data_IF_044695487117
#
_entry.id   IF_044695487117
#
_cell.length_a   1.000
_cell.length_b   1.000
_cell.length_c   1.000
_cell.angle_alpha   90.00
_cell.angle_beta   90.00
_cell.angle_gamma   90.00
#
_symmetry.space_group_name_H-M   'P 1'
#
loop_
_entity.id
_entity.type
_entity.pdbx_description
1 polymer ?
#
# COMPACT_ATOMS: atom_id res chain seq x y z
N UNK A 1 20.18 -8.49 -17.08
CA UNK A 1 18.51 -9.64 -17.43
C UNK A 1 17.06 -8.10 -17.05
N UNK A 2 16.63 -8.68 -18.24
CA UNK A 2 15.38 -8.37 -17.65
C UNK A 2 14.14 -9.11 -16.95
N UNK A 3 13.77 -8.56 -15.86
CA UNK A 3 13.17 -9.61 -15.21
C UNK A 3 11.11 -9.86 -15.32
N UNK A 4 10.92 -11.11 -14.69
CA UNK A 4 9.85 -11.38 -15.13
C UNK A 4 8.93 -10.61 -14.96
N UNK A 5 8.89 -9.61 -14.16
CA UNK A 5 8.06 -8.38 -13.77
C UNK A 5 7.89 -7.57 -15.31
N UNK A 6 9.14 -7.23 -15.05
CA UNK A 6 9.17 -5.91 -16.61
C UNK A 6 8.86 -6.92 -18.34
N UNK A 7 8.62 -7.85 -18.33
CA UNK A 7 8.23 -8.94 -19.24
C UNK A 7 7.12 -8.80 -19.74
N UNK A 8 6.34 -9.22 -18.29
CA UNK A 8 4.95 -9.14 -18.33
C UNK A 8 4.31 -7.91 -18.89
N UNK A 9 4.88 -6.64 -17.54
CA UNK A 9 4.28 -5.72 -18.16
C UNK A 9 4.47 -4.96 -19.72
N UNK A 10 5.65 -4.98 -19.97
CA UNK A 10 5.69 -4.68 -21.29
C UNK A 10 5.43 -5.83 -22.34
N UNK A 11 4.81 -6.81 -22.34
CA UNK A 11 3.81 -8.18 -22.69
C UNK A 11 2.95 -7.49 -23.81
N UNK A 12 2.10 -6.24 -23.25
CA UNK A 12 0.57 -5.71 -23.47
C UNK A 12 0.71 -4.37 -23.57
N UNK A 13 -0.41 -4.14 -23.78
CA UNK A 13 -1.35 -2.58 -23.13
C UNK A 13 -1.91 -2.78 -22.08
N UNK A 14 -1.66 -2.36 -20.62
CA UNK A 14 -2.62 -2.62 -19.62
C UNK A 14 -3.40 -1.21 -19.87
N UNK A 15 -4.81 -1.58 -19.40
CA UNK A 15 -5.63 -0.37 -18.53
C UNK A 15 -5.53 0.32 -17.40
N UNK A 16 -5.41 -0.73 -16.48
CA UNK A 16 -4.91 -0.15 -14.95
C UNK A 16 -3.53 -1.31 -15.04
N UNK A 17 -2.74 -0.55 -13.55
CA UNK A 17 -1.75 -1.24 -13.25
C UNK A 17 -1.83 -0.79 -11.67
N UNK A 18 -2.42 -1.79 -11.03
CA UNK A 18 -1.71 -1.81 -9.25
C UNK A 18 -0.78 -2.14 -8.96
N UNK A 19 -0.15 -0.99 -8.05
CA UNK A 19 1.61 -0.93 -7.34
C UNK A 19 1.67 -1.49 -5.87
N UNK A 20 1.91 -2.12 -5.16
CA UNK A 20 2.04 -2.51 -3.94
C UNK A 20 2.97 -2.01 -3.38
N UNK A 21 3.74 -1.55 -2.22
CA UNK A 21 4.72 -2.08 -1.56
C UNK A 21 4.91 -2.75 -0.33
N UNK A 22 5.78 -2.95 0.37
CA UNK A 22 5.83 -2.96 1.26
C UNK A 22 5.83 -2.07 2.45
N UNK A 23 4.81 -2.10 3.54
CA UNK A 23 4.72 -1.03 4.52
C UNK A 23 5.74 -0.37 4.72
N UNK A 24 7.31 -0.95 5.45
CA UNK A 24 8.28 -0.99 5.94
C UNK A 24 8.86 0.03 4.94
N UNK A 25 8.65 -0.31 3.73
CA UNK A 25 9.66 0.26 2.80
C UNK A 25 9.57 2.01 2.30
N UNK A 26 7.96 2.19 3.17
CA UNK A 26 7.44 3.87 2.94
C UNK A 26 7.36 4.29 4.64
N UNK A 27 8.02 3.64 5.27
CA UNK A 27 8.41 4.70 6.44
C UNK A 27 9.86 5.51 6.52
N UNK A 28 10.36 5.24 5.65
CA UNK A 28 11.66 5.84 5.06
C UNK A 28 11.31 6.47 4.25
N UNK A 29 11.61 7.98 3.91
CA UNK A 29 11.53 9.08 3.16
C UNK A 29 12.50 8.97 2.24
N UNK A 30 13.91 8.81 2.05
CA UNK A 30 14.84 8.48 1.47
C UNK A 30 14.66 7.37 0.60
N UNK A 31 14.21 6.25 1.39
CA UNK A 31 13.66 5.22 0.35
C UNK A 31 12.84 5.01 -0.51
N UNK A 32 11.94 6.03 -0.35
CA UNK A 32 10.81 6.59 -1.16
C UNK A 32 11.36 7.15 -2.01
N UNK A 33 11.84 8.24 -1.53
CA UNK A 33 12.45 9.31 -3.07
C UNK A 33 13.57 8.62 -3.56
N UNK A 34 14.31 7.99 -3.11
CA UNK A 34 15.39 7.14 -4.38
C UNK A 34 14.77 5.83 -4.79
N UNK A 35 14.22 4.97 -4.08
CA UNK A 35 13.90 3.65 -4.60
C UNK A 35 12.38 3.58 -5.49
N UNK A 36 11.45 3.89 -4.16
CA UNK A 36 9.70 3.32 -4.68
C UNK A 36 9.78 4.45 -5.86
N UNK A 37 9.99 5.63 -5.55
CA UNK A 37 9.74 6.33 -6.76
C UNK A 37 10.25 5.89 -8.43
N UNK A 38 11.90 5.96 -8.10
CA UNK A 38 12.29 5.19 -9.38
C UNK A 38 11.85 4.32 -10.27
N UNK A 39 11.12 2.81 -9.10
CA UNK A 39 10.48 2.09 -9.67
C UNK A 39 9.13 2.40 -9.72
N UNK A 40 8.41 3.16 -9.61
CA UNK A 40 7.18 3.67 -10.13
C UNK A 40 7.29 4.18 -11.39
N UNK A 41 8.45 4.94 -11.78
CA UNK A 41 8.54 5.71 -13.03
C UNK A 41 8.80 4.27 -14.00
N UNK A 42 9.79 3.76 -13.58
CA UNK A 42 10.43 2.20 -14.83
C UNK A 42 8.86 1.08 -15.07
N UNK A 43 8.10 1.24 -14.04
CA UNK A 43 6.70 0.66 -14.56
C UNK A 43 6.37 0.78 -15.52
N UNK A 44 6.00 2.36 -15.02
CA UNK A 44 5.13 3.49 -16.25
C UNK A 44 6.16 3.40 -17.52
N UNK A 45 6.54 3.38 -17.35
CA UNK A 45 7.61 3.79 -18.44
C UNK A 45 7.94 2.13 -19.55
N UNK A 46 7.74 1.25 -18.93
CA UNK A 46 7.37 -0.19 -19.77
C UNK A 46 5.95 -0.59 -20.23
N UNK A 47 4.91 -0.01 -19.65
CA UNK A 47 3.73 -0.07 -20.31
C UNK A 47 3.25 0.74 -21.27
N UNK A 48 2.89 -0.20 -23.04
CA UNK A 48 2.68 0.47 -23.96
C UNK A 48 1.43 1.24 -24.25
N UNK A 49 0.48 1.37 -23.16
CA UNK A 49 -0.89 2.57 -23.31
C UNK A 49 -0.57 3.51 -22.43
N UNK A 50 -0.44 4.45 -23.28
CA UNK A 50 -0.45 5.85 -22.48
C UNK A 50 -1.45 6.32 -21.27
N UNK A 51 -2.39 5.84 -21.81
CA UNK A 51 -3.42 6.50 -21.12
C UNK A 51 -3.91 5.18 -20.36
N UNK A 52 -3.32 4.58 -19.53
CA UNK A 52 -3.35 3.70 -18.08
C UNK A 52 -3.38 4.38 -17.06
N UNK A 53 -4.42 3.93 -16.71
CA UNK A 53 -4.33 4.30 -14.87
C UNK A 53 -3.77 3.63 -14.27
N UNK A 54 -3.01 4.40 -13.45
CA UNK A 54 -1.92 4.09 -11.97
C UNK A 54 -2.57 3.90 -10.68
N UNK A 55 -2.46 3.04 -10.05
CA UNK A 55 -3.10 2.88 -8.72
C UNK A 55 -2.09 2.39 -7.59
N UNK A 56 -1.51 3.15 -6.70
CA UNK A 56 -0.63 3.22 -5.59
C UNK A 56 -1.69 2.54 -4.43
N UNK A 57 -1.72 0.44 -4.26
CA UNK A 57 -2.12 0.13 -2.94
C UNK A 57 -1.21 0.21 -1.88
N UNK A 58 -1.87 1.01 -1.29
CA UNK A 58 -0.78 0.83 0.45
C UNK A 58 -1.90 -0.19 1.44
N UNK A 59 -1.07 -1.03 2.13
CA UNK A 59 -1.55 -2.14 3.04
C UNK A 59 -1.76 -0.71 4.29
N UNK A 60 -2.33 -1.41 4.95
CA UNK A 60 -2.21 -1.55 6.98
C UNK A 60 -1.51 -1.02 7.50
N UNK A 61 -1.53 -0.89 8.82
CA UNK A 61 -0.64 -0.48 9.84
C UNK A 61 -0.52 -2.36 10.48
N UNK A 62 0.08 -3.12 11.24
CA UNK A 62 0.08 -4.09 11.66
C UNK A 62 -0.72 -4.23 12.63
N UNK A 63 -1.83 -5.40 13.01
CA UNK A 63 -2.50 -5.45 13.94
C UNK A 63 -1.72 -5.17 15.55
N UNK A 64 -0.66 -5.74 15.88
CA UNK A 64 0.18 -6.01 16.79
C UNK A 64 1.68 -5.04 16.73
N UNK A 65 1.40 -4.40 17.18
CA UNK A 65 2.80 -3.16 16.92
C UNK A 65 3.39 -2.94 18.19
N UNK A 66 4.69 -2.99 19.27
CA UNK A 66 5.17 -2.33 20.43
C UNK A 66 5.83 -1.36 20.20
N UNK A 67 5.62 -0.48 20.48
CA UNK A 67 5.73 0.89 20.47
C UNK A 67 6.51 1.71 21.66
N UNK A 68 7.10 2.64 21.57
CA UNK A 68 7.45 3.19 20.50
C UNK A 68 8.84 2.24 19.65
N UNK A 69 8.56 2.68 18.08
CA UNK A 69 9.61 1.92 17.78
C UNK A 69 10.84 3.16 17.04
N UNK A 70 12.01 2.59 17.86
CA UNK A 70 13.07 3.69 17.57
C UNK A 70 13.24 4.08 16.24
N UNK A 71 13.36 3.14 15.46
CA UNK A 71 14.07 3.24 13.98
C UNK A 71 13.80 1.66 13.79
N UNK A 72 13.51 1.83 12.15
CA UNK A 72 13.25 0.67 10.78
C UNK A 72 14.33 1.21 10.36
N UNK A 73 15.42 0.56 10.10
CA UNK A 73 16.37 0.61 9.32
C UNK A 73 16.37 -0.72 8.38
N UNK A 74 16.36 -0.31 6.97
CA UNK A 74 17.02 -1.04 6.01
C UNK A 74 18.15 -1.35 5.25
N UNK A 75 18.75 -2.49 5.53
CA UNK A 75 20.32 -2.20 4.57
C UNK A 75 20.41 -1.49 2.92
N UNK A 76 21.25 -0.62 2.62
CA UNK A 76 20.96 -0.51 1.01
C UNK A 76 21.29 -1.53 0.43
N UNK A 77 22.41 -2.19 0.70
CA UNK A 77 22.69 -3.67 0.04
C UNK A 77 21.68 -4.79 -0.10
N UNK A 78 20.58 -4.49 0.30
CA UNK A 78 19.18 -5.43 0.36
C UNK A 78 18.79 -4.95 -1.32
N UNK A 79 18.77 -3.38 -1.65
CA UNK A 79 18.39 -3.24 -3.06
C UNK A 79 19.64 -3.24 -4.04
N UNK A 80 20.91 -3.89 -3.86
CA UNK A 80 21.20 -4.16 -4.84
C UNK A 80 21.40 -4.41 -6.32
N UNK A 81 20.22 -4.96 -6.36
CA UNK A 81 19.24 -5.26 -7.57
C UNK A 81 18.80 -4.02 -8.81
N UNK A 82 18.74 -3.23 -7.79
CA UNK A 82 18.12 -1.73 -8.01
C UNK A 82 19.21 -0.98 -8.39
N UNK A 83 20.13 -1.07 -9.11
CA UNK A 83 20.87 0.10 -10.14
C UNK A 83 21.16 1.50 -9.13
N UNK A 84 21.73 0.78 -7.92
CA UNK A 84 22.51 2.33 -7.36
C UNK A 84 24.28 1.88 -7.95
N UNK A 85 24.89 2.54 -8.60
CA UNK A 85 26.08 2.34 -8.94
C UNK A 85 27.09 1.93 -7.81
N UNK A 86 27.40 0.71 -8.15
CA UNK A 86 27.44 -0.58 -7.22
C UNK A 86 29.20 0.02 -6.36
N UNK A 87 30.22 1.44 -7.01
CA UNK A 87 31.44 1.86 -6.91
C UNK A 87 31.30 2.37 -5.57
N UNK A 88 30.07 2.94 -4.65
CA UNK A 88 30.32 3.19 -3.28
C UNK A 88 29.40 3.42 -2.03
N UNK A 89 28.65 1.85 -2.27
CA UNK A 89 28.02 1.63 -0.80
C UNK A 89 28.83 1.25 0.11
N UNK A 90 29.03 1.77 0.82
CA UNK A 90 29.58 1.41 2.07
C UNK A 90 28.48 0.29 2.87
N UNK A 91 28.94 -1.06 2.46
CA UNK A 91 27.76 -1.98 3.37
C UNK A 91 26.95 -1.83 4.64
N UNK A 92 27.73 -0.34 5.31
CA UNK A 92 26.94 0.08 6.22
C UNK A 92 25.75 1.13 6.17
N UNK A 93 25.49 1.49 5.14
CA UNK A 93 24.42 2.57 5.16
C UNK A 93 23.05 1.70 4.75
N UNK A 94 22.05 2.53 5.48
CA UNK A 94 20.82 2.20 5.59
C UNK A 94 19.93 3.34 5.67
N UNK A 95 18.51 2.53 4.52
CA UNK A 95 17.55 3.87 5.13
C UNK A 95 16.83 3.30 6.18
N UNK A 96 16.61 4.50 6.70
CA UNK A 96 16.34 4.47 8.28
C UNK A 96 14.89 5.56 8.69
N UNK A 97 13.60 4.71 8.97
CA UNK A 97 12.46 5.62 9.22
C UNK A 97 13.04 6.50 10.17
N UNK A 98 11.92 7.84 10.82
CA UNK A 98 12.09 8.27 12.18
C UNK A 98 11.71 7.43 13.05
N UNK A 99 11.97 8.12 14.44
CA UNK A 99 11.10 7.45 15.45
C UNK A 99 9.47 7.32 15.38
N UNK A 100 9.03 6.15 16.21
CA UNK A 100 7.11 6.35 15.80
C UNK A 100 6.85 5.63 16.76
N UNK A 101 6.37 7.02 17.53
CA UNK A 101 6.26 7.24 19.20
C UNK A 101 4.77 5.97 19.41
N UNK A 102 3.64 5.92 18.47
CA UNK A 102 2.37 5.11 18.20
C UNK A 102 1.78 4.93 17.50
N UNK A 103 0.21 4.06 17.17
CA UNK A 103 -0.26 4.01 15.89
C UNK A 103 -0.52 5.23 14.83
N UNK A 104 -0.84 6.27 15.82
CA UNK A 104 -1.51 7.54 15.18
C UNK A 104 -0.01 8.23 14.23
N UNK A 105 1.26 7.97 14.85
CA UNK A 105 1.86 8.68 14.25
C UNK A 105 2.46 7.89 13.18
N UNK A 106 2.63 6.59 13.35
CA UNK A 106 3.11 5.16 12.07
C UNK A 106 2.09 5.90 11.20
N UNK A 107 0.40 6.03 11.27
CA UNK A 107 -0.28 6.07 10.11
C UNK A 107 0.52 7.73 9.69
N UNK A 108 0.77 8.63 10.14
CA UNK A 108 1.15 9.88 10.18
C UNK A 108 1.91 9.54 8.92
N UNK A 109 3.05 9.33 9.56
CA UNK A 109 4.20 9.39 8.35
C UNK A 109 3.98 8.42 7.13
N UNK A 110 3.46 6.97 7.33
CA UNK A 110 2.74 6.66 6.02
C UNK A 110 1.79 6.89 5.27
N UNK A 111 0.90 8.13 5.55
CA UNK A 111 -0.07 8.93 4.81
C UNK A 111 0.94 10.18 4.31
N UNK A 112 2.62 10.40 4.70
CA UNK A 112 3.07 11.48 4.27
C UNK A 112 3.67 10.86 2.91
N UNK A 113 4.48 9.67 3.44
CA UNK A 113 5.01 9.09 1.91
C UNK A 113 3.94 8.69 0.86
N UNK A 114 2.68 8.28 1.15
CA UNK A 114 1.54 8.00 -0.04
C UNK A 114 1.10 9.42 -0.78
N UNK A 115 1.38 10.57 -0.03
CA UNK A 115 1.24 12.09 -0.68
C UNK A 115 2.65 12.38 -1.73
N UNK A 116 4.03 11.86 -0.96
CA UNK A 116 4.92 12.48 -1.77
C UNK A 116 4.91 11.31 -2.90
N UNK A 117 4.01 10.61 -3.20
CA UNK A 117 4.19 9.90 -4.68
C UNK A 117 3.05 10.05 -5.17
N UNK A 118 1.87 10.49 -4.13
CA UNK A 118 0.86 11.17 -5.12
C UNK A 118 1.37 12.21 -5.87
N UNK A 119 2.11 12.90 -5.40
CA UNK A 119 2.29 14.46 -5.51
C UNK A 119 3.28 14.19 -7.01
N UNK A 120 4.47 13.28 -6.96
CA UNK A 120 5.23 13.28 -7.89
C UNK A 120 4.79 12.05 -9.22
N UNK A 121 3.82 11.40 -8.80
CA UNK A 121 3.50 10.51 -9.54
C UNK A 121 2.60 10.47 -10.48
N UNK A 122 1.36 11.38 -9.49
CA UNK A 122 -0.38 11.59 -10.16
C UNK A 122 -0.80 10.24 -10.04
N UNK A 123 -0.69 8.98 -9.41
CA UNK A 123 -1.24 8.22 -8.97
C UNK A 123 -2.53 7.87 -8.34
N UNK A 124 -3.70 7.58 -8.35
CA UNK A 124 -4.57 6.79 -7.50
C UNK A 124 -3.94 6.37 -6.19
N UNK A 125 -4.29 7.02 -5.50
CA UNK A 125 -3.68 6.37 -3.55
C UNK A 125 -4.73 5.66 -3.19
N UNK A 126 -4.84 4.55 -2.36
CA UNK A 126 -6.09 3.63 -1.67
C UNK A 126 -6.14 3.87 -0.13
N UNK A 127 -6.87 4.32 0.07
CA UNK A 127 -7.26 4.83 1.54
C UNK A 127 -7.04 3.46 2.67
N UNK A 128 -6.52 2.76 2.25
CA UNK A 128 -6.66 1.57 3.34
C UNK A 128 -6.19 1.67 4.47
N UNK A 129 -5.20 2.06 4.99
CA UNK A 129 -4.79 2.72 6.00
C UNK A 129 -4.94 3.38 6.80
N UNK A 130 -5.58 3.97 6.69
CA UNK A 130 -6.86 4.96 7.16
C UNK A 130 -7.99 4.26 7.58
N UNK A 131 -8.81 3.87 6.11
CA UNK A 131 -10.01 2.86 6.54
C UNK A 131 -9.66 1.71 7.89
N UNK A 132 -8.84 0.84 7.79
CA UNK A 132 -8.56 -0.29 8.45
C UNK A 132 -8.22 0.55 9.59
N UNK A 133 -7.14 1.89 9.73
CA UNK A 133 -6.92 2.25 11.34
C UNK A 133 -8.11 2.90 12.38
N UNK A 134 -9.56 3.18 11.31
CA UNK A 134 -10.62 4.45 11.84
C UNK A 134 -11.51 2.96 12.22
N UNK A 135 -11.83 1.54 11.63
CA UNK A 135 -12.45 0.55 11.93
C UNK A 135 -11.64 0.02 13.14
N UNK A 136 -10.62 -0.27 13.52
CA UNK A 136 -9.72 -0.42 14.57
C UNK A 136 -10.01 -0.01 16.08
N UNK A 137 -10.34 1.25 15.43
CA UNK A 137 -10.86 2.55 16.45
C UNK A 137 -12.18 2.36 16.94
N UNK A 138 -12.98 2.61 16.01
CA UNK A 138 -14.14 2.79 16.33
C UNK A 138 -15.69 1.49 16.21
N UNK A 139 -14.94 0.52 15.50
CA UNK A 139 -15.71 -1.04 15.89
C UNK A 139 -14.49 -2.10 16.05
N UNK A 140 -14.31 -1.94 17.40
CA UNK A 140 -12.93 -3.10 17.55
C UNK A 140 -13.66 -4.47 17.94
N UNK A 141 -14.66 -4.66 17.88
CA UNK A 141 -15.27 -5.95 17.69
C UNK A 141 -15.30 -6.60 15.64
N UNK A 142 -15.10 -6.14 15.04
CA UNK A 142 -14.64 -6.37 14.00
C UNK A 142 -13.16 -6.90 13.74
N UNK A 143 -13.02 -8.10 13.70
CA UNK A 143 -11.55 -8.81 13.45
C UNK A 143 -11.02 -8.64 11.94
N UNK A 144 -10.25 -7.32 11.50
CA UNK A 144 -9.97 -7.29 10.35
C UNK A 144 -8.94 -8.39 10.01
N UNK A 145 -7.97 -8.68 10.97
CA UNK A 145 -6.80 -9.55 10.65
C UNK A 145 -7.13 -10.67 11.17
N UNK A 146 -6.25 -11.91 10.97
CA UNK A 146 -6.33 -13.30 11.01
C UNK A 146 -5.03 -13.56 11.68
N UNK A 147 -4.11 -12.84 11.43
CA UNK A 147 -2.59 -12.91 12.30
C UNK A 147 -2.37 -11.10 12.97
N UNK A 148 -1.07 -10.90 13.02
CA UNK A 148 -0.58 -9.79 12.70
C UNK A 148 -0.48 -9.14 12.01
N UNK A 149 -0.50 -9.56 11.06
CA UNK A 149 -0.24 -8.89 9.39
C UNK A 149 -1.27 -8.68 8.49
N UNK A 150 -1.43 -10.36 8.20
CA UNK A 150 -2.89 -10.62 7.01
C UNK A 150 -4.42 -10.55 7.31
N UNK A 151 -5.08 -9.90 6.69
CA UNK A 151 -6.37 -9.86 6.59
C UNK A 151 -7.03 -10.94 6.60
N UNK A 152 -8.02 -11.06 7.97
CA UNK A 152 -9.04 -11.62 8.14
C UNK A 152 -10.08 -11.87 6.61
N UNK A 153 -10.90 -13.12 6.61
CA UNK A 153 -12.15 -12.84 5.35
C UNK A 153 -12.71 -11.42 5.71
N UNK A 154 -13.17 -10.89 6.64
CA UNK A 154 -13.69 -9.66 7.23
C UNK A 154 -13.18 -8.48 6.54
N UNK A 155 -11.77 -8.57 6.47
CA UNK A 155 -10.77 -7.61 6.08
C UNK A 155 -10.31 -7.74 5.00
N UNK A 156 -10.15 -9.02 4.02
CA UNK A 156 -10.44 -9.25 2.62
C UNK A 156 -11.97 -8.69 2.08
N UNK A 157 -12.92 -8.82 2.20
CA UNK A 157 -13.88 -8.57 1.69
C UNK A 157 -14.01 -6.71 2.11
N UNK A 158 -13.80 -6.18 3.06
CA UNK A 158 -13.64 -4.99 3.24
C UNK A 158 -12.61 -4.48 1.90
N UNK A 159 -11.44 -5.13 1.79
CA UNK A 159 -10.46 -4.14 0.82
C UNK A 159 -10.79 -4.53 -0.45
N UNK A 160 -11.81 -5.33 -0.71
CA UNK A 160 -12.34 -5.63 -1.84
C UNK A 160 -13.32 -5.04 -2.62
N UNK A 161 -14.30 -4.83 -1.38
CA UNK A 161 -15.23 -3.38 -1.46
C UNK A 161 -14.55 -1.97 -1.83
N UNK A 162 -13.55 -1.41 -0.83
CA UNK A 162 -12.79 -0.68 -1.51
C UNK A 162 -12.06 -0.47 -3.11
N UNK A 163 -11.52 -1.76 -3.16
CA UNK A 163 -11.11 -1.36 -4.62
C UNK A 163 -12.32 -1.59 -5.67
N UNK A 164 -13.52 -2.31 -5.28
CA UNK A 164 -14.41 -2.42 -6.63
C UNK A 164 -14.87 -0.72 -6.56
N UNK A 165 -14.79 0.32 -5.78
CA UNK A 165 -15.26 1.70 -5.47
C UNK A 165 -14.32 2.13 -6.44
N UNK A 166 -13.08 2.22 -6.00
CA UNK A 166 -11.65 2.86 -6.75
C UNK A 166 -11.93 2.90 -7.91
N UNK A 167 -11.64 1.13 -8.30
CA UNK A 167 -11.47 0.80 -9.80
C UNK A 167 -12.80 0.99 -10.11
N UNK A 168 -13.91 1.05 -10.02
CA UNK A 168 -15.07 0.80 -11.14
C UNK A 168 -15.92 1.96 -10.88
N UNK A 169 -15.77 2.95 -9.71
CA UNK A 169 -16.64 4.20 -9.12
C UNK A 169 -18.09 4.14 -9.31
N UNK A 170 -18.29 2.74 -8.57
CA UNK A 170 -19.83 2.46 -8.20
C UNK A 170 -20.02 2.24 -6.58
N UNK A 171 -21.15 2.20 -6.19
CA UNK A 171 -21.36 2.18 -5.05
C UNK A 171 -21.43 0.67 -4.63
N UNK A 172 -20.29 0.33 -3.93
CA UNK A 172 -20.18 -1.47 -2.90
C UNK A 172 -21.78 -1.93 -2.15
N UNK A 173 -22.12 -0.28 -1.68
CA UNK A 173 -23.62 -0.68 -1.09
C UNK A 173 -24.81 -1.35 -2.08
N UNK A 174 -24.56 -1.67 -3.22
CA UNK A 174 -25.16 -2.12 -4.20
C UNK A 174 -25.09 -3.86 -4.75
N UNK A 175 -23.63 -4.25 -4.31
CA UNK A 175 -23.46 -5.90 -4.55
C UNK A 175 -24.92 -6.36 -3.60
N UNK A 176 -24.98 -7.20 -4.26
CA UNK A 176 -25.72 -8.51 -3.58
C UNK A 176 -24.42 -9.91 -2.77
N UNK A 177 -23.56 -9.55 -3.32
CA UNK A 177 -22.35 -10.52 -2.99
C UNK A 177 -21.47 -10.10 -1.39
N UNK A 178 -21.92 -11.28 -0.54
CA UNK A 178 -21.52 -10.86 1.04
C UNK A 178 -20.26 -11.36 1.21
N UNK A 179 -19.16 -12.51 0.62
CA UNK A 179 -18.74 -13.34 0.71
C UNK A 179 -19.00 -14.53 1.90
N UNK A 180 -19.99 -15.13 2.10
CA UNK A 180 -20.43 -15.34 3.62
C UNK A 180 -20.23 -15.12 4.67
N UNK A 181 -20.29 -13.64 4.87
CA UNK A 181 -20.22 -13.01 6.36
C UNK A 181 -21.97 -12.42 6.55
N UNK A 182 -21.64 -12.25 7.53
CA UNK A 182 -23.19 -11.69 8.04
C UNK A 182 -23.91 -10.45 7.17
N UNK A 183 -24.92 -10.61 7.28
CA UNK A 183 -25.48 -9.00 6.04
C UNK A 183 -25.36 -7.87 7.18
N UNK A 184 -25.29 -8.13 8.69
CA UNK A 184 -25.16 -6.79 9.60
C UNK A 184 -23.80 -6.10 9.45
N UNK A 185 -22.49 -7.10 8.83
CA UNK A 185 -21.06 -6.79 9.06
C UNK A 185 -20.96 -6.52 7.75
N UNK A 186 -22.01 -7.48 7.02
CA UNK A 186 -21.46 -7.34 5.28
C UNK A 186 -21.81 -5.46 5.49
N UNK A 187 -22.63 -5.10 5.25
CA UNK A 187 -23.41 -3.85 5.04
C UNK A 187 -22.82 -2.90 5.53
N UNK A 188 -22.19 -2.97 6.68
CA UNK A 188 -21.29 -2.07 7.31
C UNK A 188 -20.17 -2.02 7.02
N UNK A 189 -19.27 -2.83 6.12
CA UNK A 189 -18.20 -3.14 5.58
C UNK A 189 -18.17 -1.84 4.23
N UNK A 190 -19.63 -2.55 3.59
CA UNK A 190 -19.95 -2.02 2.61
C UNK A 190 -19.88 -0.95 2.33
N UNK A 191 -20.74 0.06 3.14
CA UNK A 191 -21.27 1.76 3.74
C UNK A 191 -19.66 2.66 3.88
N UNK A 192 -18.82 1.81 4.89
CA UNK A 192 -17.32 2.14 4.97
C UNK A 192 -16.31 2.51 4.03
N UNK A 193 -16.48 1.76 2.78
CA UNK A 193 -15.89 1.79 1.66
C UNK A 193 -16.41 2.37 0.64
N UNK A 194 -17.94 2.93 0.91
CA UNK A 194 -18.30 3.64 0.29
C UNK A 194 -18.43 4.89 0.48
N UNK A 195 -17.94 5.11 1.70
CA UNK A 195 -17.67 7.14 2.25
C UNK A 195 -16.43 7.28 2.21
N UNK A 196 -15.00 6.45 1.82
CA UNK A 196 -14.03 6.92 1.36
C UNK A 196 -13.55 6.63 0.66
#
# INVERSE_FOLDING_TARGET
EITETEKIISSRSWDLIIIQEAPDMLLSKELVNELVQSDIEKIKSLNRNKNCKYMFFNTWIPKVQNYPIKSICLPKSDFDYVKFPVNNLNSDEKFCSEEILNKKEHLRILNEALNQINLKQKMTISNHPNIHFNIGNNYPEIQLYEDEYHPSKIGSFLNACIFYKMITNKNPTRLKFNAGLDEKTASLLKRIANSN
#
